data_IF_019990826140
#
_entry.id   IF_019990826140
#
_cell.length_a   1.000
_cell.length_b   1.000
_cell.length_c   1.000
_cell.angle_alpha   90.00
_cell.angle_beta   90.00
_cell.angle_gamma   90.00
#
_symmetry.space_group_name_H-M   'P 1'
#
loop_
_entity.id
_entity.type
_entity.pdbx_description
1 polymer ?
#
# COMPACT_ATOMS: atom_id res chain seq x y z
N UNK A 1 -3.74 -37.89 -50.92
CA UNK A 1 -3.74 -37.89 -50.58
C UNK A 1 -3.73 -36.97 -49.63
N UNK A 2 -3.84 -36.86 -49.96
CA UNK A 2 -3.85 -36.18 -49.08
C UNK A 2 -4.29 -35.78 -48.55
N UNK A 3 -4.02 -35.28 -48.35
CA UNK A 3 -3.80 -35.07 -47.47
C UNK A 3 -4.30 -34.33 -47.00
N UNK A 4 -4.05 -34.58 -47.02
CA UNK A 4 -4.16 -33.56 -46.45
C UNK A 4 -4.55 -33.09 -45.99
N UNK A 5 -4.51 -32.92 -45.25
CA UNK A 5 -4.45 -32.05 -44.80
C UNK A 5 -4.36 -31.94 -44.70
N UNK A 6 -4.79 -31.56 -44.39
CA UNK A 6 -4.95 -31.04 -44.38
C UNK A 6 -4.89 -30.27 -43.43
N UNK A 7 -5.06 -30.88 -43.53
CA UNK A 7 -5.34 -30.38 -43.16
C UNK A 7 -5.50 -29.78 -42.47
N UNK A 8 -5.41 -29.52 -42.23
CA UNK A 8 -5.94 -29.46 -41.86
C UNK A 8 -6.23 -28.27 -41.44
N UNK A 9 -5.83 -28.51 -41.69
CA UNK A 9 -6.63 -28.09 -41.69
C UNK A 9 -6.92 -27.17 -41.04
N UNK A 10 -7.25 -27.05 -40.97
CA UNK A 10 -7.36 -26.42 -40.68
C UNK A 10 -7.44 -25.97 -40.27
N UNK A 11 -7.49 -26.30 -40.63
CA UNK A 11 -7.65 -25.29 -40.07
C UNK A 11 -7.99 -24.36 -39.89
N UNK A 12 -7.98 -24.62 -39.57
CA UNK A 12 -8.30 -23.41 -39.38
C UNK A 12 -8.59 -23.46 -38.72
N UNK A 13 -8.46 -23.62 -39.20
CA UNK A 13 -8.70 -23.14 -38.23
C UNK A 13 -8.78 -23.20 -37.49
N UNK A 14 -8.45 -23.24 -37.26
CA UNK A 14 -8.33 -23.07 -36.67
C UNK A 14 -8.43 -22.99 -35.40
N UNK A 15 -8.30 -23.07 -35.74
CA UNK A 15 -7.97 -22.53 -34.65
C UNK A 15 -8.72 -23.05 -34.09
N UNK A 16 -8.22 -23.22 -34.11
CA UNK A 16 -8.42 -23.23 -33.10
C UNK A 16 -8.34 -23.20 -31.74
N UNK A 17 -7.92 -22.86 -32.17
CA UNK A 17 -7.85 -23.12 -31.37
C UNK A 17 -7.80 -22.63 -30.36
N UNK A 18 -8.39 -22.54 -30.27
CA UNK A 18 -8.48 -22.42 -29.57
C UNK A 18 -9.05 -22.42 -28.62
N UNK A 19 -9.29 -22.53 -28.62
CA UNK A 19 -9.87 -22.59 -27.37
C UNK A 19 -9.33 -23.34 -26.61
N UNK A 20 -8.40 -23.84 -26.73
CA UNK A 20 -7.68 -24.45 -25.53
C UNK A 20 -7.34 -23.50 -25.32
N UNK A 21 -6.97 -22.86 -25.32
CA UNK A 21 -7.26 -22.65 -24.62
C UNK A 21 -7.71 -22.34 -23.68
N UNK A 22 -8.39 -22.66 -24.05
CA UNK A 22 -9.43 -23.23 -23.25
C UNK A 22 -9.15 -22.49 -21.78
N UNK A 23 -8.25 -22.92 -21.19
CA UNK A 23 -7.60 -22.60 -20.34
C UNK A 23 -7.62 -21.49 -20.34
N UNK A 24 -7.98 -21.03 -20.21
CA UNK A 24 -7.77 -19.76 -20.04
C UNK A 24 -8.36 -19.04 -21.21
N UNK A 25 -7.74 -19.02 -22.01
CA UNK A 25 -8.03 -18.74 -23.10
C UNK A 25 -7.39 -17.32 -23.06
N UNK A 26 -7.05 -17.02 -23.71
CA UNK A 26 -6.46 -16.00 -24.29
C UNK A 26 -6.06 -15.32 -23.23
N UNK A 27 -6.20 -14.86 -22.52
CA UNK A 27 -5.14 -14.00 -21.39
C UNK A 27 -4.21 -14.35 -20.42
N UNK A 28 -2.83 -14.24 -20.37
CA UNK A 28 -2.12 -15.09 -19.52
C UNK A 28 -2.75 -14.14 -18.37
N UNK A 29 -2.30 -15.83 -17.47
CA UNK A 29 -2.67 -15.34 -15.91
C UNK A 29 -1.58 -14.29 -15.23
N UNK A 30 -2.12 -13.00 -14.59
CA UNK A 30 -1.32 -12.33 -13.67
C UNK A 30 -0.45 -13.07 -12.65
N UNK A 31 0.68 -12.81 -12.46
CA UNK A 31 1.69 -13.02 -11.39
C UNK A 31 2.06 -11.99 -10.57
N UNK A 32 1.30 -12.10 -9.06
CA UNK A 32 1.36 -12.01 -8.21
C UNK A 32 3.10 -11.71 -7.52
N UNK A 33 3.48 -10.74 -7.19
CA UNK A 33 5.02 -10.92 -6.79
C UNK A 33 5.14 -10.75 -5.28
N UNK A 34 4.03 -11.86 -4.36
CA UNK A 34 4.15 -11.92 -3.39
C UNK A 34 4.88 -11.78 -2.47
N UNK A 35 6.29 -11.59 -2.15
CA UNK A 35 7.37 -11.14 -1.31
C UNK A 35 7.50 -9.68 -2.14
N UNK A 36 7.49 -9.29 -3.02
CA UNK A 36 7.48 -7.73 -2.79
C UNK A 36 6.34 -6.88 -2.38
N UNK A 37 4.65 -7.87 -2.19
CA UNK A 37 4.15 -7.03 -1.73
C UNK A 37 4.39 -7.49 -0.47
N UNK A 38 4.84 -8.31 0.41
CA UNK A 38 5.29 -8.47 1.82
C UNK A 38 5.88 -7.08 2.16
N UNK A 39 7.23 -6.33 1.30
CA UNK A 39 7.90 -5.85 1.47
C UNK A 39 7.29 -4.10 1.37
N UNK A 40 6.91 -4.33 0.44
CA UNK A 40 6.53 -3.13 0.36
C UNK A 40 5.64 -2.58 1.35
N UNK A 41 4.39 -3.59 1.66
CA UNK A 41 3.44 -3.60 2.99
C UNK A 41 4.29 -2.93 3.95
N UNK A 42 5.46 -3.50 4.63
CA UNK A 42 6.36 -3.67 5.28
C UNK A 42 6.39 -2.37 6.09
N UNK A 43 6.80 -1.32 4.86
CA UNK A 43 7.11 0.34 4.90
C UNK A 43 6.04 0.99 4.81
N UNK A 44 4.85 0.69 4.67
CA UNK A 44 3.49 1.28 5.03
C UNK A 44 3.03 1.68 3.25
N UNK A 45 3.61 1.16 2.16
CA UNK A 45 3.05 1.59 1.32
C UNK A 45 1.38 1.26 1.03
N UNK A 46 1.17 2.09 0.47
CA UNK A 46 -0.77 2.03 0.05
C UNK A 46 -0.75 0.85 -1.17
N UNK A 47 -2.25 0.28 -0.98
CA UNK A 47 -2.58 -0.24 -2.39
C UNK A 47 -2.08 0.55 -3.67
N UNK A 48 -2.28 1.59 -3.68
CA UNK A 48 -1.93 2.17 -5.03
C UNK A 48 -0.96 2.32 -4.94
N UNK A 49 -0.04 2.67 -4.55
CA UNK A 49 1.67 2.20 -4.64
C UNK A 49 2.03 1.24 -4.93
N UNK A 50 1.40 -0.44 -4.78
CA UNK A 50 1.85 -1.29 -4.76
C UNK A 50 0.99 -1.22 -5.71
N UNK A 51 0.35 -1.38 -6.57
CA UNK A 51 -0.32 -1.42 -7.98
C UNK A 51 0.29 -0.83 -8.60
N UNK A 52 0.90 0.53 -8.51
CA UNK A 52 1.83 1.11 -9.21
C UNK A 52 3.21 0.43 -9.70
N UNK A 53 3.45 0.03 -8.62
CA UNK A 53 5.04 -1.30 -8.52
C UNK A 53 4.84 -2.68 -9.43
N UNK A 54 3.51 -2.98 -9.30
CA UNK A 54 3.33 -4.28 -9.69
C UNK A 54 3.16 -4.32 -11.08
N UNK A 55 2.49 -2.76 -11.46
CA UNK A 55 1.72 -2.77 -12.81
C UNK A 55 0.35 -3.57 -13.29
N UNK A 56 -0.28 -3.69 -11.60
CA UNK A 56 -1.29 -4.68 -12.15
C UNK A 56 -2.35 -3.90 -11.02
N UNK A 57 -3.55 -3.65 -11.79
CA UNK A 57 -4.74 -2.56 -11.00
C UNK A 57 -5.02 -3.17 -9.37
N UNK A 58 -5.54 -2.02 -8.79
CA UNK A 58 -6.09 -2.17 -7.43
C UNK A 58 -7.21 -3.05 -7.46
N UNK A 59 -7.80 -3.30 -8.00
CA UNK A 59 -9.01 -4.06 -8.22
C UNK A 59 -9.05 -5.60 -8.10
N UNK A 60 -7.90 -5.87 -9.39
CA UNK A 60 -7.33 -7.11 -9.30
C UNK A 60 -6.81 -7.36 -8.13
N UNK A 61 -6.03 -7.13 -7.66
CA UNK A 61 -4.90 -6.96 -6.24
C UNK A 61 -6.28 -7.11 -4.97
N UNK A 62 -7.52 -6.35 -4.80
CA UNK A 62 -8.41 -6.75 -3.54
C UNK A 62 -8.93 -7.92 -4.09
N UNK A 63 -9.02 -8.31 -5.09
CA UNK A 63 -9.84 -9.56 -5.69
C UNK A 63 -9.20 -10.83 -5.28
N UNK A 64 -7.91 -10.87 -5.02
CA UNK A 64 -6.97 -12.06 -4.42
C UNK A 64 -7.00 -11.95 -3.07
N UNK A 65 -7.31 -12.74 -2.50
CA UNK A 65 -7.34 -13.38 -1.21
C UNK A 65 -5.99 -13.27 -0.35
N UNK A 66 -4.94 -13.74 -1.10
CA UNK A 66 -3.88 -14.06 -0.92
C UNK A 66 -2.88 -12.78 -0.98
N UNK A 67 -3.18 -11.65 -1.81
CA UNK A 67 -2.79 -10.85 -1.79
C UNK A 67 -3.52 -10.21 -0.28
N UNK A 68 -4.40 -10.09 0.14
CA UNK A 68 -5.23 -9.02 0.61
C UNK A 68 -4.58 -9.73 2.41
N UNK A 69 -4.06 -10.69 2.98
CA UNK A 69 -3.88 -11.49 3.48
C UNK A 69 -2.70 -10.69 3.95
N UNK A 70 -1.64 -10.99 2.93
CA UNK A 70 -0.09 -10.72 2.81
C UNK A 70 0.11 -9.37 3.02
N UNK A 71 -0.71 -8.43 2.41
CA UNK A 71 -0.61 -7.27 2.32
C UNK A 71 -0.90 -6.78 4.09
N UNK A 72 -2.57 -6.98 4.53
CA UNK A 72 -2.34 -6.94 5.95
C UNK A 72 -1.22 -6.74 6.68
N UNK A 73 -0.85 -8.62 6.90
CA UNK A 73 0.33 -8.79 7.53
C UNK A 73 1.75 -8.17 7.57
N UNK A 74 2.03 -7.75 6.15
CA UNK A 74 3.05 -6.49 5.84
C UNK A 74 3.11 -5.32 6.73
N UNK A 75 1.55 -4.92 6.45
CA UNK A 75 1.58 -3.38 7.01
C UNK A 75 1.47 -3.98 8.98
N UNK A 76 1.15 -4.57 9.73
CA UNK A 76 0.96 -4.94 10.42
C UNK A 76 2.80 -4.90 10.72
N UNK A 77 2.83 -5.98 10.60
CA UNK A 77 4.42 -6.32 10.94
C UNK A 77 5.23 -4.93 10.46
N UNK A 78 5.20 -4.08 9.66
CA UNK A 78 5.95 -2.85 9.42
C UNK A 78 5.87 -1.66 10.78
N UNK A 79 4.36 -1.89 11.04
CA UNK A 79 3.90 -1.01 12.17
C UNK A 79 5.15 -1.55 13.88
N UNK A 80 5.11 -2.71 13.74
CA UNK A 80 5.34 -3.14 14.86
C UNK A 80 7.69 -3.15 14.73
N UNK A 81 7.57 -3.31 13.53
CA UNK A 81 9.27 -2.97 13.18
C UNK A 81 9.26 -1.36 13.63
N UNK A 82 8.50 -0.57 13.01
CA UNK A 82 8.36 0.79 13.17
C UNK A 82 8.78 1.36 14.94
N UNK A 83 7.71 0.45 15.47
CA UNK A 83 7.75 0.90 16.99
C UNK A 83 8.76 0.55 17.73
N UNK A 84 9.46 -1.31 17.55
CA UNK A 84 10.54 -1.43 18.22
C UNK A 84 11.84 -0.03 17.80
N UNK A 85 11.90 0.28 16.66
CA UNK A 85 13.20 0.77 16.56
C UNK A 85 12.64 2.11 17.38
N UNK A 86 11.71 2.70 17.35
CA UNK A 86 11.37 3.83 18.07
C UNK A 86 11.78 3.40 19.68
N UNK A 87 11.61 2.76 19.78
CA UNK A 87 11.46 2.29 21.32
C UNK A 87 13.03 2.14 21.83
N UNK A 88 14.07 1.59 20.53
CA UNK A 88 14.79 1.33 20.79
C UNK A 88 15.55 2.87 20.90
N UNK A 89 15.24 3.37 20.19
CA UNK A 89 16.03 5.20 20.25
C UNK A 89 15.40 5.56 21.44
N UNK A 90 14.24 5.67 21.70
CA UNK A 90 14.17 6.38 23.43
C UNK A 90 14.99 5.42 24.49
N UNK A 91 15.17 4.73 24.38
CA UNK A 91 16.42 3.38 24.92
C UNK A 91 17.70 4.21 25.13
N UNK A 92 18.27 4.55 23.91
CA UNK A 92 19.62 5.02 23.72
C UNK A 92 19.40 6.68 24.10
N UNK A 93 18.60 6.87 24.75
CA UNK A 93 18.76 8.15 25.16
C UNK A 93 18.14 9.57 24.20
N UNK A 94 17.32 8.81 22.80
CA UNK A 94 16.95 10.28 21.94
C UNK A 94 16.06 10.58 22.51
N UNK A 95 16.35 12.18 22.66
CA UNK A 95 15.41 13.09 23.24
C UNK A 95 14.08 13.18 22.46
N UNK A 96 14.05 13.73 21.36
CA UNK A 96 13.20 13.66 20.22
C UNK A 96 12.11 13.10 20.52
N UNK A 97 12.77 11.24 20.65
CA UNK A 97 11.65 10.19 20.77
C UNK A 97 11.24 10.21 22.16
N UNK A 98 11.93 10.54 23.12
CA UNK A 98 11.36 10.88 24.77
C UNK A 98 10.35 11.51 24.43
N UNK A 99 10.41 12.73 23.83
CA UNK A 99 9.25 13.97 23.70
C UNK A 99 7.90 13.23 23.08
N UNK A 100 8.20 12.47 21.92
CA UNK A 100 7.56 12.18 20.97
C UNK A 100 6.69 10.87 21.16
N UNK A 101 7.37 9.92 22.02
CA UNK A 101 6.44 8.88 22.50
C UNK A 101 6.02 9.30 23.48
N UNK A 102 6.11 9.91 24.42
CA UNK A 102 5.30 10.75 26.26
C UNK A 102 4.10 11.28 25.03
N UNK A 103 4.55 12.28 24.01
CA UNK A 103 3.26 12.93 23.23
C UNK A 103 2.24 11.72 22.99
N UNK A 104 2.56 10.74 22.27
CA UNK A 104 1.46 9.79 21.80
C UNK A 104 0.86 8.75 22.43
N UNK A 105 1.80 8.18 23.56
CA UNK A 105 1.56 7.16 24.37
C UNK A 105 0.58 7.91 25.70
N UNK A 106 1.64 8.32 26.38
CA UNK A 106 1.13 9.14 27.92
C UNK A 106 0.22 10.60 27.44
N UNK A 107 -0.12 10.79 26.21
CA UNK A 107 -1.20 12.47 26.38
C UNK A 107 -0.28 13.35 26.87
N UNK A 108 1.33 13.56 26.64
CA UNK A 108 1.51 14.87 27.36
C UNK A 108 1.16 15.46 25.63
N UNK A 109 1.42 17.00 26.68
CA UNK A 109 1.36 17.97 25.76
C UNK A 109 2.22 19.18 26.50
N UNK A 110 2.26 20.21 25.43
CA UNK A 110 3.09 21.47 25.28
C UNK A 110 1.82 22.36 25.68
N UNK A 111 1.87 23.32 26.80
CA UNK A 111 0.83 24.50 26.80
C UNK A 111 1.03 25.25 26.03
N UNK A 112 0.73 25.89 25.21
CA UNK A 112 1.20 27.37 24.29
C UNK A 112 -0.12 28.12 24.63
N UNK A 113 0.18 29.39 25.26
CA UNK A 113 -0.76 30.57 25.78
C UNK A 113 -0.42 31.36 24.61
N UNK A 114 -0.90 31.82 23.73
CA UNK A 114 -1.25 32.69 22.96
C UNK A 114 -1.79 34.37 23.97
N UNK A 115 -0.79 35.24 24.08
CA UNK A 115 -1.76 36.44 24.67
C UNK A 115 -1.34 37.40 24.17
N UNK A 116 -1.58 38.55 24.08
CA UNK A 116 -1.96 40.00 23.12
C UNK A 116 -0.40 40.36 24.55
N UNK A 117 -0.16 41.53 23.71
CA UNK A 117 0.80 42.58 24.77
C UNK A 117 0.24 42.60 26.00
N UNK A 118 0.89 42.52 27.06
CA UNK A 118 0.64 42.81 28.47
C UNK A 118 -0.30 41.90 29.04
N UNK A 119 -0.26 40.56 28.55
CA UNK A 119 -0.61 39.55 29.18
C UNK A 119 -2.27 39.41 28.64
N UNK A 120 -2.61 40.01 27.84
CA UNK A 120 -4.31 40.50 27.88
C UNK A 120 -4.80 39.67 26.76
N UNK A 121 -5.93 39.11 27.18
CA UNK A 121 -6.66 38.30 26.17
C UNK A 121 -6.10 38.70 24.72
N UNK A 122 -6.08 37.61 23.20
CA UNK A 122 -5.91 37.95 22.57
C UNK A 122 -6.99 38.01 21.70
N UNK A 123 -7.32 38.92 20.82
CA UNK A 123 -8.54 39.08 20.21
C UNK A 123 -8.50 39.25 18.90
N UNK A 124 -9.21 38.36 17.82
CA UNK A 124 -8.77 38.22 16.16
C UNK A 124 -10.04 38.67 15.45
N UNK A 125 -10.21 40.10 15.41
CA UNK A 125 -11.33 40.28 14.39
C UNK A 125 -11.03 40.24 13.20
N UNK A 126 -12.17 39.85 12.35
CA UNK A 126 -12.29 39.89 11.03
C UNK A 126 -12.67 41.18 9.93
N UNK A 127 -12.01 41.48 9.07
CA UNK A 127 -12.27 42.41 8.77
C UNK A 127 -12.68 42.15 7.14
N UNK A 128 -14.25 42.72 7.06
CA UNK A 128 -14.29 42.36 5.50
C UNK A 128 -13.71 42.90 4.53
N UNK A 129 -13.81 42.58 3.18
CA UNK A 129 -12.77 43.11 1.95
C UNK A 129 -13.57 44.51 1.60
N UNK A 130 -12.51 45.06 1.42
CA UNK A 130 -13.11 46.23 1.11
C UNK A 130 -13.54 46.34 -0.75
#
# INVERSE_FOLDING_TARGET
MNRRKETKISPRTGQPKQGEQGEGGGRPKLEIDYEAVKKLASIQCTQAEISAWLGISVDTLVKDEKFVGIYKSGIENGRMSLRRHQWKALEDGNTTMLVWLGKQYLRQSEKQELTGSDGKELTITWLPPQ
#
